data_IF_088376681692
#
_entry.id   IF_088376681692
#
_cell.length_a   1.000
_cell.length_b   1.000
_cell.length_c   1.000
_cell.angle_alpha   90.00
_cell.angle_beta   90.00
_cell.angle_gamma   90.00
#
_symmetry.space_group_name_H-M   'P 1'
#
loop_
_entity.id
_entity.type
_entity.pdbx_description
1 polymer ?
#
# COMPACT_ATOMS: atom_id res chain seq x y z
N UNK A 1 3.04 40.63 15.27
CA UNK A 1 3.62 39.22 14.47
C UNK A 1 2.13 38.70 14.56
N UNK A 2 2.20 37.83 13.58
CA UNK A 2 1.15 37.48 13.10
C UNK A 2 1.40 35.85 13.34
N UNK A 3 0.80 34.92 13.71
CA UNK A 3 0.80 33.83 13.14
C UNK A 3 0.55 33.16 12.15
N UNK A 4 1.16 31.95 11.63
CA UNK A 4 0.41 31.37 10.40
C UNK A 4 0.16 29.66 11.15
N UNK A 5 -1.06 28.86 10.50
CA UNK A 5 -0.53 27.68 11.14
C UNK A 5 -0.24 27.00 9.58
N UNK A 6 1.38 26.14 9.46
CA UNK A 6 1.51 25.52 8.03
C UNK A 6 1.83 23.78 8.41
N UNK A 7 2.07 23.25 7.82
CA UNK A 7 2.27 21.99 7.43
C UNK A 7 3.73 21.75 6.74
N UNK A 8 4.95 20.92 7.23
CA UNK A 8 6.16 20.75 6.61
C UNK A 8 5.59 19.86 5.15
N UNK A 9 5.60 19.79 4.00
CA UNK A 9 5.41 18.91 3.14
C UNK A 9 6.85 18.87 2.44
N UNK A 10 7.55 17.76 1.96
CA UNK A 10 8.87 17.61 1.49
C UNK A 10 10.05 18.51 1.77
N UNK A 11 10.27 18.99 3.24
CA UNK A 11 11.31 19.95 3.90
C UNK A 11 10.62 21.29 3.34
N UNK A 12 9.62 21.63 2.90
CA UNK A 12 8.92 22.79 2.83
C UNK A 12 7.83 23.20 3.94
N UNK A 13 7.91 24.58 4.69
CA UNK A 13 6.77 24.80 4.84
C UNK A 13 5.88 25.51 4.10
N UNK A 14 4.44 25.24 4.03
CA UNK A 14 3.45 25.34 3.33
C UNK A 14 2.24 25.70 4.27
N UNK A 15 1.81 27.18 4.01
CA UNK A 15 1.03 28.00 4.84
C UNK A 15 -0.88 26.97 4.57
N UNK A 16 -1.16 26.80 5.67
CA UNK A 16 -2.73 26.16 5.15
C UNK A 16 -3.52 27.32 6.13
N UNK A 17 -4.41 27.47 5.28
CA UNK A 17 -5.74 28.68 5.24
C UNK A 17 -5.38 30.66 4.83
N UNK A 18 -3.94 30.15 4.41
CA UNK A 18 -3.49 32.03 4.30
C UNK A 18 -2.71 31.78 2.94
N UNK A 19 -1.84 32.92 2.57
CA UNK A 19 -0.98 33.30 1.79
C UNK A 19 0.19 34.18 2.54
N UNK A 20 1.49 34.31 2.12
CA UNK A 20 2.16 35.85 2.56
C UNK A 20 2.29 36.57 1.22
N UNK A 21 2.29 37.81 0.69
CA UNK A 21 3.08 38.51 -0.47
C UNK A 21 4.39 37.61 -0.57
N UNK A 22 4.81 37.36 -1.60
CA UNK A 22 6.16 37.42 -2.11
C UNK A 22 7.09 38.73 -1.71
N UNK A 23 8.98 37.61 -1.37
CA UNK A 23 9.51 39.05 -0.69
C UNK A 23 9.60 38.72 0.51
N UNK A 24 8.07 37.82 1.57
CA UNK A 24 8.08 38.08 2.99
C UNK A 24 9.39 37.46 3.76
N UNK A 25 10.15 38.03 4.50
CA UNK A 25 11.02 36.93 5.05
C UNK A 25 10.06 36.57 6.65
N UNK A 26 10.00 34.59 7.06
CA UNK A 26 9.35 34.28 7.87
C UNK A 26 10.72 33.66 8.56
N UNK A 27 10.40 33.67 9.77
CA UNK A 27 10.93 32.97 10.76
C UNK A 27 9.91 31.57 11.48
N UNK A 28 10.13 30.64 11.47
CA UNK A 28 9.43 29.37 11.45
C UNK A 28 10.07 28.80 13.27
N UNK A 29 8.99 28.99 13.93
CA UNK A 29 8.92 28.06 15.45
C UNK A 29 7.83 27.01 15.20
N UNK A 30 9.09 26.31 16.00
CA UNK A 30 8.07 24.72 15.82
C UNK A 30 7.99 24.72 17.36
N UNK A 31 6.34 24.19 17.74
CA UNK A 31 6.63 23.46 19.08
C UNK A 31 7.39 22.23 19.03
N UNK A 32 7.47 22.32 20.50
CA UNK A 32 7.94 20.95 20.69
C UNK A 32 6.89 19.48 20.60
N UNK A 33 5.43 19.86 21.08
CA UNK A 33 4.57 18.86 20.72
C UNK A 33 4.61 18.33 19.01
N UNK A 34 4.31 19.43 18.55
CA UNK A 34 3.88 19.22 17.07
C UNK A 34 5.51 18.79 16.01
N UNK A 35 6.97 18.89 16.45
CA UNK A 35 7.95 18.41 16.13
C UNK A 35 7.77 16.73 16.71
N UNK A 36 7.49 16.40 17.47
CA UNK A 36 7.43 15.20 18.39
C UNK A 36 6.42 14.30 17.17
N UNK A 37 5.04 15.42 17.33
CA UNK A 37 4.12 14.12 16.61
C UNK A 37 4.53 14.22 14.85
N UNK A 38 5.05 15.36 14.20
CA UNK A 38 6.17 15.14 13.37
C UNK A 38 7.04 13.82 12.85
N UNK A 39 7.94 13.64 13.82
CA UNK A 39 9.01 12.57 13.99
C UNK A 39 8.03 11.05 14.30
N UNK A 40 6.77 11.42 15.10
CA UNK A 40 6.07 9.72 14.70
C UNK A 40 5.72 9.56 13.76
N UNK A 41 4.48 10.94 12.85
CA UNK A 41 4.14 10.08 11.53
C UNK A 41 5.35 9.93 10.72
N UNK A 42 6.39 10.35 10.45
CA UNK A 42 7.09 10.58 9.58
C UNK A 42 8.08 8.49 9.65
N UNK A 43 8.60 8.57 10.73
CA UNK A 43 8.26 6.80 11.56
C UNK A 43 7.26 6.16 10.88
N UNK A 44 5.88 6.12 11.35
CA UNK A 44 4.77 5.35 10.80
C UNK A 44 4.42 5.75 9.25
N UNK A 45 4.96 6.41 8.26
CA UNK A 45 4.67 6.54 7.00
C UNK A 45 5.64 5.72 6.19
N UNK A 46 6.75 5.52 7.22
CA UNK A 46 7.91 4.43 6.43
C UNK A 46 7.12 3.39 6.05
N UNK A 47 6.92 2.82 4.97
CA UNK A 47 6.66 1.82 4.46
C UNK A 47 8.02 0.42 5.20
N UNK A 48 7.59 -0.05 6.08
CA UNK A 48 8.13 -1.75 6.90
C UNK A 48 8.36 -2.15 5.45
N UNK A 49 9.37 -2.33 4.74
CA UNK A 49 9.73 -3.63 4.26
C UNK A 49 9.50 -5.10 5.07
N UNK A 50 8.32 -5.85 5.21
CA UNK A 50 8.48 -6.70 5.79
C UNK A 50 8.90 -8.17 4.62
N UNK A 51 9.99 -8.69 5.15
CA UNK A 51 10.58 -9.82 4.00
C UNK A 51 9.93 -10.69 4.62
N UNK A 52 9.04 -11.12 3.91
CA UNK A 52 8.14 -12.45 4.08
C UNK A 52 8.19 -13.53 3.55
N UNK A 53 9.34 -14.03 4.54
CA UNK A 53 9.71 -15.86 3.85
C UNK A 53 8.61 -16.77 3.80
N UNK A 54 8.11 -16.39 2.88
CA UNK A 54 6.98 -17.60 2.52
C UNK A 54 8.07 -19.37 2.45
N UNK A 55 7.79 -19.81 3.64
CA UNK A 55 8.14 -21.26 3.17
C UNK A 55 7.18 -21.98 2.61
N UNK A 56 7.53 -22.74 1.61
CA UNK A 56 6.28 -23.12 0.41
C UNK A 56 5.79 -24.39 1.51
N UNK A 57 4.66 -24.10 1.98
CA UNK A 57 3.52 -25.12 2.38
C UNK A 57 3.06 -26.41 1.62
N UNK A 58 4.28 -27.47 1.71
CA UNK A 58 3.85 -28.83 0.34
C UNK A 58 2.53 -29.29 0.64
N UNK A 59 1.10 -28.61 0.38
CA UNK A 59 -0.20 -28.87 0.49
C UNK A 59 -0.81 -27.76 -0.61
N UNK A 60 -1.18 -26.55 -0.75
CA UNK A 60 -1.49 -25.60 -1.50
C UNK A 60 -2.09 -25.56 -2.97
N UNK A 61 -0.39 -25.83 -3.47
CA UNK A 61 -0.22 -26.74 -5.04
C UNK A 61 -1.46 -27.75 -5.56
N UNK A 62 -1.73 -28.79 -4.46
CA UNK A 62 -2.62 -30.04 -5.23
C UNK A 62 -4.05 -29.18 -5.23
N UNK A 63 -4.25 -28.46 -4.81
CA UNK A 63 -5.89 -27.77 -4.67
C UNK A 63 -6.14 -27.28 -6.09
N UNK A 64 -4.85 -26.97 -6.73
CA UNK A 64 -5.31 -26.61 -8.15
C UNK A 64 -5.40 -27.23 -9.41
N UNK A 65 -4.83 -28.54 -9.00
CA UNK A 65 -4.75 -29.51 -10.25
C UNK A 65 -6.21 -30.68 -10.54
N UNK A 66 -6.86 -31.01 -8.93
CA UNK A 66 -7.70 -31.38 -8.65
C UNK A 66 -8.87 -31.15 -9.04
N UNK A 67 -9.44 -29.53 -9.94
CA UNK A 67 -10.68 -29.28 -10.12
C UNK A 67 -10.55 -29.26 -11.94
N UNK A 68 -9.39 -29.66 -12.17
CA UNK A 68 -9.18 -29.78 -13.83
C UNK A 68 -9.85 -30.91 -14.41
N UNK A 69 -9.37 -32.02 -14.06
CA UNK A 69 -9.23 -33.39 -14.23
C UNK A 69 -11.28 -33.84 -14.25
N UNK A 70 -11.94 -33.06 -14.21
CA UNK A 70 -13.54 -33.72 -14.07
C UNK A 70 -14.24 -32.92 -14.91
N UNK A 71 -13.94 -32.27 -16.15
CA UNK A 71 -14.35 -31.99 -17.42
C UNK A 71 -14.12 -32.55 -18.53
N UNK A 72 -14.28 -34.08 -18.72
CA UNK A 72 -14.61 -34.79 -19.93
C UNK A 72 -14.99 -36.20 -19.50
N UNK A 73 -15.94 -36.81 -19.51
CA UNK A 73 -16.68 -37.67 -20.23
C UNK A 73 -17.44 -37.59 -20.47
N UNK A 74 -17.90 -37.24 -21.51
CA UNK A 74 -19.44 -37.07 -22.86
C UNK A 74 -19.63 -38.60 -23.45
N UNK A 75 -20.60 -39.51 -23.12
CA UNK A 75 -21.11 -40.19 -23.78
C UNK A 75 -21.08 -40.61 -25.46
N UNK A 76 -19.88 -41.01 -26.05
CA UNK A 76 -20.28 -41.18 -27.28
C UNK A 76 -20.63 -42.46 -28.17
N UNK A 77 -21.51 -42.64 -28.55
CA UNK A 77 -22.16 -43.87 -29.23
C UNK A 77 -20.96 -44.85 -29.80
N UNK A 78 -21.37 -46.20 -29.83
CA UNK A 78 -20.72 -47.25 -30.51
C UNK A 78 -21.94 -47.98 -31.58
N UNK A 79 -22.43 -47.68 -31.92
CA UNK A 79 -23.14 -48.28 -33.58
C UNK A 79 -22.02 -49.18 -34.47
N UNK A 80 -21.72 -50.23 -34.59
CA UNK A 80 -21.47 -50.82 -35.50
C UNK A 80 -21.05 -52.50 -35.05
N UNK A 81 -22.24 -53.54 -35.61
CA UNK A 81 -22.06 -55.15 -35.24
C UNK A 81 -21.67 -55.34 -37.21
N UNK A 82 -20.40 -55.70 -36.58
CA UNK A 82 -20.26 -56.98 -37.69
C UNK A 82 -20.32 -58.12 -37.46
N UNK A 83 -20.84 -59.12 -37.69
CA UNK A 83 -20.65 -60.24 -37.88
C UNK A 83 -21.81 -61.43 -37.63
#
# INVERSE_FOLDING_TARGET
MKAYKGVVENGVVVIVGGRLPEGTVVTVTVGEGELLRARITNVLKRPRKVRVRLKPTPGLAMQGLAMEGLVQSGPGGILGSDD
#
